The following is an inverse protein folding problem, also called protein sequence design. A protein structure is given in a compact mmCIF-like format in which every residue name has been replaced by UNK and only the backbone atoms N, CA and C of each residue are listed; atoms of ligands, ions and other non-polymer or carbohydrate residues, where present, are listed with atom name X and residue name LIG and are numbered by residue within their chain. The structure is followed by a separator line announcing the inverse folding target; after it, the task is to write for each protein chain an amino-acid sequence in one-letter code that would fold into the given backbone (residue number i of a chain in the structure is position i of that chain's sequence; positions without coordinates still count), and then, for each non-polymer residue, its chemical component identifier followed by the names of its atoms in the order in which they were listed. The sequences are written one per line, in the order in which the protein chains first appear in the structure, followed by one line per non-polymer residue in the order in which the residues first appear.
data_IF_779014898705
#
_entry.id   IF_779014898705
#
_cell.length_a   1.000
_cell.length_b   1.000
_cell.length_c   1.000
_cell.angle_alpha   90.00
_cell.angle_beta   90.00
_cell.angle_gamma   90.00
#
_symmetry.space_group_name_H-M   'P 1'
#
loop_
_entity.id
_entity.type
_entity.pdbx_description
1 polymer ?
#
# COMPACT_ATOMS: atom_id res chain seq x y z
N UNK A 1 10.21 8.20 46.83
CA UNK A 1 10.23 7.68 45.07
C UNK A 1 8.85 7.28 45.35
N UNK A 2 7.86 8.09 44.94
CA UNK A 2 6.28 7.36 44.38
C UNK A 2 6.25 6.74 43.57
N UNK A 3 5.67 5.49 43.27
CA UNK A 3 5.59 4.48 42.15
C UNK A 3 4.17 4.86 41.61
N UNK A 4 4.15 4.46 39.81
CA UNK A 4 3.17 5.12 39.21
C UNK A 4 2.00 4.00 39.45
N UNK A 5 0.83 4.36 39.96
CA UNK A 5 -0.46 3.55 39.80
C UNK A 5 -0.58 3.07 38.00
N UNK A 6 -0.70 1.28 38.38
CA UNK A 6 -0.72 0.65 36.90
C UNK A 6 -2.56 1.47 36.30
N UNK A 7 -2.64 1.86 35.44
CA UNK A 7 -3.40 2.23 34.53
C UNK A 7 -3.90 0.58 34.02
N UNK A 8 -5.06 -0.06 34.61
CA UNK A 8 -5.58 -1.06 33.65
C UNK A 8 -6.43 -0.55 32.33
N UNK A 9 -6.01 -0.18 30.87
CA UNK A 9 -6.63 -0.08 29.92
C UNK A 9 -7.93 -1.14 29.75
N UNK A 10 -8.88 -0.79 29.64
CA UNK A 10 -9.89 -1.68 28.92
C UNK A 10 -10.03 -2.03 27.48
N UNK A 11 -9.71 -3.61 27.15
CA UNK A 11 -9.78 -3.43 25.68
C UNK A 11 -10.48 -3.02 24.51
N UNK A 12 -10.03 -1.99 23.59
CA UNK A 12 -10.70 -1.75 22.32
C UNK A 12 -11.79 -2.71 21.96
N UNK A 13 -12.85 -2.57 22.02
CA UNK A 13 -13.87 -3.27 20.47
C UNK A 13 -13.23 -3.11 19.29
N UNK A 14 -12.81 -4.35 19.12
CA UNK A 14 -12.39 -4.26 17.71
C UNK A 14 -13.42 -5.02 16.85
N UNK A 15 -13.84 -4.32 15.48
CA UNK A 15 -14.84 -4.98 14.77
C UNK A 15 -14.29 -5.88 13.78
N UNK A 16 -14.67 -6.62 12.69
CA UNK A 16 -14.23 -7.00 12.19
C UNK A 16 -14.18 -6.94 10.66
N UNK A 17 -13.27 -7.25 9.94
CA UNK A 17 -13.21 -6.56 8.20
C UNK A 17 -14.23 -6.25 7.71
N UNK A 18 -15.13 -7.63 7.91
CA UNK A 18 -16.67 -7.47 7.23
C UNK A 18 -17.24 -6.94 7.76
N UNK A 19 -17.46 -6.68 9.08
CA UNK A 19 -18.40 -5.82 9.46
C UNK A 19 -18.16 -3.97 9.30
N UNK A 20 -17.14 -4.17 8.99
CA UNK A 20 -16.79 -3.17 8.49
C UNK A 20 -17.23 -2.63 7.19
N UNK A 21 -16.85 -3.31 6.11
CA UNK A 21 -17.52 -3.34 5.08
C UNK A 21 -18.81 -3.46 4.70
N UNK A 22 -19.83 -4.22 5.32
CA UNK A 22 -20.96 -4.05 5.54
C UNK A 22 -21.60 -2.60 5.43
N UNK A 23 -21.09 -2.26 6.99
CA UNK A 23 -21.01 -0.76 7.66
C UNK A 23 -21.13 0.04 6.76
N UNK A 24 -20.11 0.01 5.92
CA UNK A 24 -19.66 1.13 5.00
C UNK A 24 -20.39 1.02 3.74
N UNK A 25 -21.08 -0.43 2.98
CA UNK A 25 -22.58 -0.56 2.41
C UNK A 25 -23.47 0.16 2.95
N UNK A 26 -23.79 0.07 3.80
CA UNK A 26 -25.21 0.26 4.41
C UNK A 26 -25.48 1.86 4.60
N UNK A 27 -23.83 2.50 5.28
CA UNK A 27 -23.16 3.79 4.91
C UNK A 27 -23.92 4.49 3.63
N UNK A 28 -23.48 3.46 2.63
CA UNK A 28 -23.47 4.71 1.19
C UNK A 28 -24.91 4.47 0.98
N UNK A 29 -25.90 3.61 1.45
CA UNK A 29 -27.01 3.43 0.83
C UNK A 29 -28.15 4.66 1.38
N UNK A 30 -27.98 4.48 3.08
CA UNK A 30 -28.72 5.30 3.66
C UNK A 30 -28.44 6.51 4.56
N UNK A 31 -26.87 6.86 4.12
CA UNK A 31 -26.37 7.94 4.85
C UNK A 31 -25.53 7.56 6.17
N UNK A 32 -24.62 8.37 6.79
CA UNK A 32 -23.63 7.76 7.48
C UNK A 32 -24.33 7.82 9.13
N UNK A 33 -25.08 9.02 9.27
CA UNK A 33 -25.85 8.99 10.69
C UNK A 33 -26.58 7.87 10.81
N UNK A 34 -27.93 7.52 9.67
CA UNK A 34 -28.44 6.83 10.12
C UNK A 34 -28.15 5.21 9.96
N UNK A 35 -26.61 4.54 9.52
CA UNK A 35 -26.26 4.08 9.84
C UNK A 35 -25.42 3.53 10.95
N UNK A 36 -24.97 4.64 11.63
CA UNK A 36 -24.15 4.77 12.99
C UNK A 36 -25.72 4.51 13.97
N UNK A 37 -26.82 5.07 14.02
CA UNK A 37 -27.87 4.87 14.76
C UNK A 37 -28.00 3.30 14.62
N UNK A 38 -28.41 2.66 13.60
CA UNK A 38 -28.88 0.84 13.06
C UNK A 38 -27.97 0.31 13.74
N UNK A 39 -26.00 0.26 13.42
CA UNK A 39 -25.28 -0.39 14.12
C UNK A 39 -25.03 0.22 15.83
N UNK A 40 -25.71 0.69 16.47
CA UNK A 40 -24.70 1.70 17.52
C UNK A 40 -23.87 1.82 17.89
N UNK A 41 -23.00 2.90 16.50
CA UNK A 41 -21.37 2.68 16.30
C UNK A 41 -21.65 4.08 16.37
N UNK A 42 -20.43 5.31 16.93
CA UNK A 42 -20.16 6.17 16.67
C UNK A 42 -20.10 6.80 14.96
N UNK A 43 -20.81 8.00 14.56
CA UNK A 43 -20.71 8.27 13.51
C UNK A 43 -18.92 8.58 12.96
N UNK A 44 -18.30 8.77 13.76
CA UNK A 44 -17.00 9.08 13.77
C UNK A 44 -15.78 7.96 13.35
N UNK A 45 -16.40 6.82 13.93
CA UNK A 45 -16.15 5.31 13.25
C UNK A 45 -16.13 4.90 11.81
N UNK A 46 -17.50 5.62 11.35
CA UNK A 46 -17.89 5.36 9.90
C UNK A 46 -16.97 6.04 9.21
N UNK A 47 -16.79 7.26 9.59
CA UNK A 47 -15.55 8.62 8.98
C UNK A 47 -14.10 8.18 8.42
N UNK A 48 -13.48 7.43 10.13
CA UNK A 48 -12.25 7.27 10.32
C UNK A 48 -12.16 5.68 9.17
N UNK A 49 -13.14 4.85 9.10
CA UNK A 49 -13.29 3.24 8.36
C UNK A 49 -13.16 3.94 6.84
N UNK A 50 -14.09 5.12 6.10
CA UNK A 50 -13.86 5.26 4.89
C UNK A 50 -13.17 5.83 4.58
N UNK A 51 -12.27 7.08 5.69
CA UNK A 51 -10.54 7.75 5.14
C UNK A 51 -9.66 6.79 4.97
N UNK A 52 -10.18 5.56 5.65
CA UNK A 52 -8.88 4.65 5.64
C UNK A 52 -8.62 3.78 4.29
N UNK A 53 -10.11 3.34 4.32
CA UNK A 53 -10.11 2.76 2.79
C UNK A 53 -9.55 3.25 1.33
N UNK A 54 -10.14 4.19 1.42
CA UNK A 54 -9.79 5.46 0.22
C UNK A 54 -8.66 5.36 0.62
N UNK A 55 -7.57 5.77 1.62
CA UNK A 55 -5.85 5.45 1.74
C UNK A 55 -5.56 4.38 0.88
N UNK A 56 -6.10 3.29 1.34
CA UNK A 56 -5.70 1.56 1.31
C UNK A 56 -5.56 1.72 -0.78
N UNK A 57 -7.23 2.08 -0.93
CA UNK A 57 -6.91 2.43 -2.38
C UNK A 57 -5.81 2.80 -3.36
N UNK A 58 -5.88 4.08 -2.84
CA UNK A 58 -4.93 5.26 -3.22
C UNK A 58 -3.56 4.74 -3.12
N UNK A 59 -3.22 4.13 -2.05
CA UNK A 59 -1.72 3.52 -1.33
C UNK A 59 -1.21 2.66 -3.04
N UNK A 60 -2.61 1.66 -2.71
CA UNK A 60 -2.82 0.07 -3.70
C UNK A 60 -2.37 0.47 -5.24
N UNK A 61 -3.29 1.54 -5.79
CA UNK A 61 -2.81 2.45 -7.35
C UNK A 61 -1.29 2.93 -7.39
N UNK A 62 -0.55 3.68 -6.45
CA UNK A 62 0.54 4.17 -6.33
C UNK A 62 1.72 3.01 -6.65
N UNK A 63 1.25 1.81 -5.43
CA UNK A 63 2.25 0.90 -5.40
C UNK A 63 2.50 -0.13 -6.70
N UNK A 64 0.81 -0.12 -7.64
CA UNK A 64 1.04 -1.12 -9.11
C UNK A 64 1.89 0.20 -9.70
N UNK A 65 1.72 1.49 -10.00
CA UNK A 65 2.41 2.16 -11.02
C UNK A 65 3.62 2.06 -10.89
N UNK A 66 4.18 2.05 -9.47
CA UNK A 66 5.76 1.95 -9.45
C UNK A 66 6.21 0.60 -9.73
N UNK A 67 5.02 -0.51 -9.45
CA UNK A 67 5.70 -2.26 -9.96
C UNK A 67 5.96 -2.29 -11.64
N UNK A 68 4.90 -1.37 -11.66
CA UNK A 68 5.22 -1.29 -13.39
C UNK A 68 6.47 -0.42 -13.76
N UNK A 69 6.72 0.54 -13.57
CA UNK A 69 7.76 1.29 -13.99
C UNK A 69 8.98 0.84 -13.12
N UNK A 70 9.22 -0.47 -11.58
CA UNK A 70 10.18 -1.13 -11.80
C UNK A 70 10.49 -1.96 -12.55
N UNK A 71 9.17 -2.63 -13.65
CA UNK A 71 9.54 -3.63 -14.66
C UNK A 71 10.10 -3.06 -15.54
N UNK A 72 9.81 -2.04 -15.90
CA UNK A 72 10.42 -0.84 -17.18
C UNK A 72 11.88 -0.64 -17.20
N UNK A 73 11.99 -0.68 -15.46
CA UNK A 73 13.65 -0.27 -15.33
C UNK A 73 14.53 -1.25 -15.52
N UNK A 74 14.14 -2.17 -14.94
CA UNK A 74 14.86 -3.88 -15.08
C UNK A 74 14.73 -4.29 -16.47
N UNK A 75 14.15 -4.31 -17.18
CA UNK A 75 14.42 -4.34 -18.71
C UNK A 75 15.58 -3.47 -19.42
N UNK A 76 15.16 -2.16 -19.10
CA UNK A 76 16.38 -1.27 -19.58
C UNK A 76 17.21 -1.42 -19.22
N UNK A 77 17.57 -1.46 -18.19
CA UNK A 77 19.24 -2.20 -17.42
C UNK A 77 19.33 -3.97 -17.95
N UNK A 78 18.73 -4.38 -17.91
CA UNK A 78 18.92 -5.85 -18.97
C UNK A 78 19.51 -5.70 -20.35
N UNK A 79 19.06 -4.97 -20.58
CA UNK A 79 19.56 -4.18 -22.28
C UNK A 79 20.67 -3.76 -22.60
N UNK A 80 20.36 -2.78 -21.56
CA UNK A 80 22.09 -1.81 -21.44
C UNK A 80 23.37 -2.75 -21.00
N UNK A 81 22.92 -4.08 -20.07
CA UNK A 81 24.00 -4.92 -19.64
C UNK A 81 24.49 -5.99 -20.78
N UNK A 82 23.23 -6.03 -21.94
CA UNK A 82 23.93 -7.17 -22.92
C UNK A 82 24.78 -6.04 -23.90
N UNK A 83 24.36 -4.90 -24.33
CA UNK A 83 24.83 -3.56 -25.02
C UNK A 83 26.40 -3.52 -24.99
N UNK A 84 26.68 -3.34 -23.07
CA UNK A 84 28.15 -3.36 -22.72
C UNK A 84 28.54 -4.68 -22.62
N UNK A 85 28.40 -5.66 -22.75
CA UNK A 85 29.01 -6.96 -22.74
C UNK A 85 29.29 -7.46 -24.16
N UNK A 86 28.47 -6.66 -25.34
CA UNK A 86 29.02 -6.66 -26.54
C UNK A 86 30.06 -5.79 -27.38
N UNK A 87 29.85 -5.12 -26.64
CA UNK A 87 30.39 -3.86 -26.59
C UNK A 87 32.60 -4.09 -26.45
N UNK A 88 32.74 -4.59 -24.80
CA UNK A 88 33.61 -5.04 -24.53
C UNK A 88 33.90 -6.24 -25.52
N UNK A 89 33.23 -7.15 -25.67
CA UNK A 89 33.79 -8.16 -26.39
C UNK A 89 34.22 -8.23 -27.88
N UNK A 90 33.82 -6.81 -28.46
CA UNK A 90 34.37 -6.28 -29.92
C UNK A 90 35.72 -5.62 -29.84
N UNK A 91 35.93 -4.82 -28.20
CA UNK A 91 36.75 -3.95 -27.91
C UNK A 91 38.33 -4.91 -27.74
N UNK A 92 37.87 -6.41 -26.76
CA UNK A 92 38.71 -7.04 -26.77
C UNK A 92 39.39 -7.85 -27.90
N UNK A 93 38.29 -8.19 -28.76
CA UNK A 93 38.99 -8.91 -30.31
C UNK A 93 39.68 -7.69 -31.25
N UNK A 94 39.25 -6.48 -31.07
CA UNK A 94 39.79 -5.42 -31.84
C UNK A 94 41.22 -5.28 -31.17
N UNK A 95 41.27 -5.03 -29.72
CA UNK A 95 42.93 -5.43 -28.67
C UNK A 95 43.32 -5.98 -29.22
N UNK A 96 43.04 -7.40 -29.49
CA UNK A 96 44.15 -8.73 -29.80
C UNK A 96 44.38 -8.64 -31.42
N UNK A 97 43.70 -8.06 -32.47
CA UNK A 97 44.03 -7.73 -33.75
C UNK A 97 45.15 -6.70 -34.12
N UNK A 98 45.34 -5.86 -32.74
CA UNK A 98 46.05 -4.71 -33.63
C UNK A 98 47.95 -5.17 -33.15
N UNK A 99 47.87 -6.41 -32.40
CA UNK A 99 49.32 -6.90 -32.25
C UNK A 99 49.16 -8.22 -33.32
#
# INVERSE_FOLDING_TARGET
MTKPAPTTKKPRKQHSPEFRHEALKLAGRIGVAAAARELSLYESQLYAWRSKQQQQMTSSERENELAAENARLKRQVAEQAEELAILQKAATYFAKRLK
#
